data_IF_923977451471
#
_entry.id   IF_923977451471
#
_cell.length_a   1.000
_cell.length_b   1.000
_cell.length_c   1.000
_cell.angle_alpha   90.00
_cell.angle_beta   90.00
_cell.angle_gamma   90.00
#
_symmetry.space_group_name_H-M   'P 1'
#
loop_
_entity.id
_entity.type
_entity.pdbx_description
1 polymer ?
#
# COMPACT_ATOMS: atom_id res chain seq x y z
N UNK A 1 8.61 13.47 -15.89
CA UNK A 1 7.68 12.68 -15.34
C UNK A 1 6.37 12.89 -15.15
N UNK A 2 5.40 12.38 -15.61
CA UNK A 2 4.23 13.63 -15.94
C UNK A 2 3.22 13.54 -14.63
N UNK A 3 2.99 14.86 -13.98
CA UNK A 3 2.45 14.74 -13.07
C UNK A 3 1.09 13.67 -12.33
N UNK A 4 0.56 12.97 -13.48
CA UNK A 4 -0.01 11.77 -13.03
C UNK A 4 0.71 10.33 -12.52
N UNK A 5 1.67 10.05 -13.23
CA UNK A 5 2.58 9.28 -12.62
C UNK A 5 3.24 9.28 -10.74
N UNK A 6 3.08 11.06 -10.22
CA UNK A 6 3.68 11.46 -9.32
C UNK A 6 2.43 10.99 -7.89
N UNK A 7 1.22 11.42 -8.67
CA UNK A 7 0.11 11.19 -8.27
C UNK A 7 -0.55 9.55 -7.86
N UNK A 8 -0.59 8.86 -9.05
CA UNK A 8 -0.29 7.18 -8.91
C UNK A 8 0.49 6.99 -7.57
N UNK A 9 1.96 6.95 -7.58
CA UNK A 9 2.80 7.07 -6.74
C UNK A 9 2.58 7.51 -5.18
N UNK A 10 1.84 8.83 -4.50
CA UNK A 10 1.67 9.16 -3.38
C UNK A 10 0.49 8.62 -3.02
N UNK A 11 -0.46 7.98 -4.22
CA UNK A 11 -2.20 7.86 -3.32
C UNK A 11 -1.94 5.95 -3.66
N UNK A 12 -1.13 5.35 -4.51
CA UNK A 12 -0.92 4.05 -4.56
C UNK A 12 0.43 3.70 -3.10
N UNK A 13 1.13 4.28 -3.01
CA UNK A 13 2.56 3.97 -2.23
C UNK A 13 2.41 4.22 -0.99
N UNK A 14 1.64 5.07 -0.50
CA UNK A 14 1.85 6.31 1.09
C UNK A 14 0.27 6.48 1.05
N UNK A 15 -0.75 6.65 0.53
CA UNK A 15 -2.15 7.30 1.15
C UNK A 15 -2.76 5.61 1.74
N UNK A 16 -2.80 4.47 0.88
CA UNK A 16 -3.09 3.31 0.98
C UNK A 16 -2.43 2.94 2.44
N UNK A 17 -1.48 2.53 2.01
CA UNK A 17 -1.08 1.83 3.47
C UNK A 17 -1.40 2.35 4.80
N UNK A 18 -0.97 4.05 4.84
CA UNK A 18 -1.12 4.27 5.74
C UNK A 18 -2.70 4.86 6.49
N UNK A 19 -3.15 4.70 5.67
CA UNK A 19 -5.21 4.66 5.63
C UNK A 19 -5.52 3.23 6.26
N UNK A 20 -5.31 2.22 5.64
CA UNK A 20 -5.19 0.80 6.14
C UNK A 20 -4.44 0.73 7.35
N UNK A 21 -3.50 1.22 7.86
CA UNK A 21 -2.74 1.49 9.07
C UNK A 21 -3.38 1.58 10.44
N UNK A 22 -4.15 2.73 9.92
CA UNK A 22 -4.97 3.89 11.19
C UNK A 22 -6.60 2.93 11.30
N UNK A 23 -7.52 2.27 10.11
CA UNK A 23 -8.39 2.23 10.24
C UNK A 23 -8.02 0.28 10.67
N UNK A 24 -6.92 -0.13 10.63
CA UNK A 24 -6.48 -1.86 11.20
C UNK A 24 -6.35 -1.78 12.96
N UNK A 25 -6.01 -0.72 13.45
CA UNK A 25 -5.20 -0.46 14.06
C UNK A 25 -6.54 -0.19 15.56
N UNK A 26 -6.98 1.43 14.84
CA UNK A 26 -8.26 1.14 15.57
C UNK A 26 -9.27 -0.44 15.53
N UNK A 27 -9.56 -0.55 14.62
CA UNK A 27 -10.43 -2.11 14.68
C UNK A 27 -9.83 -2.83 15.88
N UNK A 28 -8.48 -3.09 15.88
CA UNK A 28 -8.09 -3.79 16.78
C UNK A 28 -8.07 -3.37 17.85
N UNK A 29 -7.82 -2.21 18.19
CA UNK A 29 -7.79 -1.83 19.60
C UNK A 29 -9.11 -1.85 20.27
N UNK A 30 -10.27 -1.77 19.72
CA UNK A 30 -11.31 -1.08 20.27
C UNK A 30 -12.46 -2.77 19.90
N UNK A 31 -12.08 -3.70 19.30
CA UNK A 31 -12.95 -5.15 18.75
C UNK A 31 -12.62 -5.83 19.29
N UNK A 32 -11.31 -6.14 18.84
CA UNK A 32 -10.20 -7.24 19.38
C UNK A 32 -9.41 -7.89 20.41
N UNK A 33 -9.37 -6.42 20.97
CA UNK A 33 -8.13 -6.43 22.33
C UNK A 33 -7.15 -7.57 22.30
N UNK A 34 -6.75 -7.53 20.67
CA UNK A 34 -5.57 -8.64 20.65
C UNK A 34 -4.02 -8.19 20.95
N UNK A 35 -3.24 -9.09 20.95
CA UNK A 35 -2.15 -8.18 21.35
C UNK A 35 -1.34 -7.61 19.96
N UNK A 36 -0.39 -6.31 20.26
CA UNK A 36 -0.19 -5.36 19.87
C UNK A 36 1.05 -6.41 18.66
N UNK A 37 1.73 -7.32 19.03
CA UNK A 37 2.64 -8.22 18.01
C UNK A 37 2.04 -8.79 17.27
N UNK A 38 0.56 -9.24 16.99
CA UNK A 38 -0.23 -9.93 15.82
C UNK A 38 -0.80 -8.97 15.52
N UNK A 39 -1.11 -7.67 15.54
CA UNK A 39 -1.36 -6.64 14.68
C UNK A 39 -0.59 -6.36 13.32
N UNK A 40 0.54 -6.11 14.75
CA UNK A 40 1.88 -5.61 13.57
C UNK A 40 2.49 -6.50 12.57
N UNK A 41 2.15 -7.76 12.93
CA UNK A 41 3.00 -9.09 11.97
C UNK A 41 1.59 -9.04 10.74
N UNK A 42 0.58 -9.25 11.34
CA UNK A 42 -0.96 -9.30 10.28
C UNK A 42 -0.89 -7.67 9.11
N UNK A 43 -0.38 -6.49 9.86
CA UNK A 43 -0.39 -5.13 8.98
C UNK A 43 0.83 -5.14 8.08
N UNK A 44 2.04 -5.76 8.23
CA UNK A 44 3.47 -5.82 7.53
C UNK A 44 2.72 -6.87 6.80
N UNK A 45 2.61 -7.94 6.86
CA UNK A 45 1.92 -9.00 5.99
C UNK A 45 1.37 -8.58 4.90
N UNK A 46 -0.13 -8.14 5.42
CA UNK A 46 -0.90 -7.58 4.20
C UNK A 46 -0.44 -5.97 3.16
N UNK A 47 0.28 -5.43 4.13
CA UNK A 47 1.26 -4.35 3.46
C UNK A 47 2.50 -4.78 2.43
N UNK A 48 3.06 -6.10 2.75
CA UNK A 48 4.31 -6.52 1.92
C UNK A 48 3.46 -7.00 0.64
N UNK A 49 2.40 -7.72 0.84
CA UNK A 49 1.63 -8.34 -0.57
C UNK A 49 1.32 -7.18 -1.04
N UNK A 50 0.75 -5.99 -0.16
CA UNK A 50 0.29 -4.67 -1.38
C UNK A 50 1.40 -4.55 -2.25
N UNK A 51 2.21 -4.57 -1.41
CA UNK A 51 3.67 -3.57 -1.99
C UNK A 51 4.24 -4.44 -3.32
N UNK A 52 4.06 -5.61 -3.07
CA UNK A 52 4.78 -6.72 -4.30
C UNK A 52 3.71 -6.52 -5.57
N UNK A 53 2.45 -6.30 -4.94
CA UNK A 53 0.99 -6.34 -6.65
C UNK A 53 1.02 -5.03 -6.83
N UNK A 54 1.52 -3.92 -6.01
CA UNK A 54 2.01 -2.91 -6.93
C UNK A 54 3.04 -2.33 -7.66
N UNK A 55 4.39 -3.00 -7.19
CA UNK A 55 5.70 -2.73 -7.92
C UNK A 55 5.51 -3.37 -9.25
N UNK A 56 4.79 -5.22 -9.32
CA UNK A 56 4.56 -5.43 -10.43
C UNK A 56 3.89 -4.37 -11.48
N UNK A 57 2.83 -4.34 -11.11
CA UNK A 57 1.78 -3.08 -11.99
C UNK A 57 2.57 -1.72 -11.74
N UNK A 58 3.51 -1.44 -11.59
CA UNK A 58 4.13 -0.56 -11.54
C UNK A 58 5.17 -0.51 -12.59
N UNK A 59 5.94 -1.68 -12.43
CA UNK A 59 6.81 -2.30 -13.97
C UNK A 59 5.99 -2.04 -15.30
N UNK A 60 4.95 -2.55 -15.37
CA UNK A 60 4.00 -2.48 -16.37
C UNK A 60 3.44 -0.99 -16.99
N UNK A 61 3.00 -0.44 -15.95
CA UNK A 61 2.65 0.84 -16.45
C UNK A 61 4.07 1.70 -17.56
N UNK A 62 5.23 1.95 -16.34
CA UNK A 62 6.49 1.99 -16.74
C UNK A 62 6.66 1.37 -18.15
N UNK A 63 6.25 0.35 -18.46
CA UNK A 63 6.88 -0.38 -19.74
C UNK A 63 5.89 0.45 -20.65
N UNK A 64 4.39 0.75 -20.48
CA UNK A 64 3.55 0.92 -21.14
C UNK A 64 3.70 2.56 -21.79
N UNK A 65 4.23 3.18 -21.01
CA UNK A 65 4.51 4.56 -21.36
C UNK A 65 5.98 4.69 -21.68
N UNK A 66 6.77 4.05 -21.67
CA UNK A 66 8.22 4.08 -22.88
C UNK A 66 7.70 3.73 -24.08
N UNK A 67 7.07 2.92 -24.28
CA UNK A 67 6.35 2.30 -26.03
C UNK A 67 5.42 3.11 -26.39
N UNK A 68 5.43 4.18 -25.98
CA UNK A 68 4.32 5.24 -26.99
C UNK A 68 4.65 6.62 -26.78
N UNK A 69 5.86 6.70 -26.19
CA UNK A 69 6.85 7.49 -26.63
C UNK A 69 8.39 7.51 -27.50
#
# INVERSE_FOLDING_TARGET
MTQKLKQYFFGYFLYFPCSFLLIYFIWTKFVKSVQIGEVLSNCTSIIGIYYIITSVWFVFLMKKQVKHQ
#
